data_IF_596102114443
#
_entry.id   IF_596102114443
#
_cell.length_a   1.000
_cell.length_b   1.000
_cell.length_c   1.000
_cell.angle_alpha   90.00
_cell.angle_beta   90.00
_cell.angle_gamma   90.00
#
_symmetry.space_group_name_H-M   'P 1'
#
loop_
_entity.id
_entity.type
_entity.pdbx_description
1 polymer ?
#
# COMPACT_ATOMS: atom_id res chain seq x y z
N UNK A 1 -21.17 -59.33 -12.61
CA UNK A 1 -22.48 -58.06 -12.66
C UNK A 1 -22.15 -56.65 -11.25
N UNK A 2 -21.90 -55.82 -12.50
CA UNK A 2 -21.69 -54.77 -11.57
C UNK A 2 -22.27 -53.54 -11.68
N UNK A 3 -22.81 -53.31 -10.50
CA UNK A 3 -23.67 -52.15 -10.56
C UNK A 3 -23.11 -51.05 -10.24
N UNK A 4 -23.60 -50.31 -11.04
CA UNK A 4 -23.39 -48.79 -11.73
C UNK A 4 -24.57 -48.07 -11.13
N UNK A 5 -24.14 -47.26 -10.32
CA UNK A 5 -25.35 -46.37 -9.44
C UNK A 5 -25.02 -45.23 -10.00
N UNK A 6 -26.28 -44.57 -10.73
CA UNK A 6 -26.46 -43.52 -11.41
C UNK A 6 -26.34 -42.27 -10.63
N UNK A 7 -25.82 -41.43 -10.73
CA UNK A 7 -25.16 -40.02 -9.89
C UNK A 7 -26.30 -39.24 -10.68
N UNK A 8 -27.60 -39.09 -9.76
CA UNK A 8 -28.56 -37.57 -9.92
C UNK A 8 -27.90 -36.39 -9.93
N UNK A 9 -28.03 -36.25 -11.32
CA UNK A 9 -27.22 -34.39 -11.23
C UNK A 9 -28.66 -33.78 -10.66
N UNK A 10 -28.05 -32.84 -9.00
CA UNK A 10 -28.65 -31.80 -8.64
C UNK A 10 -28.28 -30.67 -9.43
N UNK A 11 -29.60 -30.12 -10.29
CA UNK A 11 -29.59 -28.71 -10.97
C UNK A 11 -29.22 -27.79 -9.58
N UNK A 12 -28.08 -26.63 -8.80
CA UNK A 12 -28.07 -25.52 -8.34
C UNK A 12 -28.81 -24.84 -8.32
N UNK A 13 -29.78 -25.16 -7.69
CA UNK A 13 -31.02 -23.43 -7.48
C UNK A 13 -29.76 -22.44 -7.22
N UNK A 14 -30.11 -21.38 -8.05
CA UNK A 14 -29.23 -19.98 -7.40
C UNK A 14 -29.88 -19.67 -6.10
N UNK A 15 -28.73 -19.90 -5.28
CA UNK A 15 -29.13 -19.23 -3.75
C UNK A 15 -28.87 -17.55 -4.02
N UNK A 16 -30.15 -17.05 -3.38
CA UNK A 16 -30.25 -15.64 -3.66
C UNK A 16 -29.53 -15.58 -1.99
N UNK A 17 -28.12 -15.25 -1.69
CA UNK A 17 -27.71 -14.94 -0.39
C UNK A 17 -27.66 -13.44 -0.40
N UNK A 18 -28.59 -13.02 -0.19
CA UNK A 18 -28.66 -11.61 0.57
C UNK A 18 -30.17 -11.72 1.79
N UNK A 19 -30.49 -12.54 2.38
CA UNK A 19 -31.06 -12.63 3.47
C UNK A 19 -29.80 -12.27 4.67
N UNK A 20 -29.73 -10.88 4.77
CA UNK A 20 -29.28 -10.39 6.06
C UNK A 20 -29.79 -10.78 7.36
N UNK A 21 -29.94 -11.51 8.45
CA UNK A 21 -30.81 -12.25 9.25
C UNK A 21 -31.14 -10.31 10.23
N UNK A 22 -32.37 -10.01 10.20
CA UNK A 22 -32.82 -9.21 10.81
C UNK A 22 -32.51 -9.65 12.41
N UNK A 23 -31.68 -8.60 12.71
CA UNK A 23 -30.98 -8.71 14.69
C UNK A 23 -31.71 -7.78 15.40
N UNK A 24 -32.36 -8.01 16.04
CA UNK A 24 -33.34 -6.90 16.76
C UNK A 24 -32.38 -5.80 16.96
N UNK A 25 -32.90 -5.34 17.20
CA UNK A 25 -32.12 -3.56 17.66
C UNK A 25 -31.31 -4.04 19.08
N UNK A 26 -32.26 -4.80 20.27
CA UNK A 26 -31.41 -4.95 21.39
C UNK A 26 -30.43 -6.25 21.24
N UNK A 27 -30.55 -7.37 20.38
CA UNK A 27 -29.76 -8.08 20.38
C UNK A 27 -28.38 -7.45 19.26
N UNK A 28 -28.59 -6.54 18.38
CA UNK A 28 -27.65 -5.54 18.25
C UNK A 28 -26.94 -5.00 19.04
N UNK A 29 -27.60 -4.23 20.08
CA UNK A 29 -27.01 -3.32 21.38
C UNK A 29 -25.98 -4.34 22.26
N UNK A 30 -26.81 -5.40 22.56
CA UNK A 30 -26.01 -6.48 23.50
C UNK A 30 -24.92 -7.18 22.57
N UNK A 31 -24.88 -8.01 21.19
CA UNK A 31 -23.46 -7.45 20.40
C UNK A 31 -22.41 -6.40 20.31
N UNK A 32 -23.09 -5.38 20.75
CA UNK A 32 -22.04 -4.38 20.85
C UNK A 32 -21.36 -3.95 21.79
N UNK A 33 -22.28 -4.34 22.88
CA UNK A 33 -21.86 -4.10 24.29
C UNK A 33 -20.75 -5.55 25.06
N UNK A 34 -20.95 -6.36 24.12
CA UNK A 34 -20.21 -7.05 24.12
C UNK A 34 -18.48 -6.87 23.83
N UNK A 35 -17.37 -6.88 24.49
CA UNK A 35 -16.20 -6.73 24.88
C UNK A 35 -15.46 -7.13 23.77
N UNK A 36 -15.61 -8.35 23.70
CA UNK A 36 -15.05 -9.00 22.12
C UNK A 36 -15.57 -8.39 20.90
N UNK A 37 -16.67 -7.91 20.61
CA UNK A 37 -16.84 -7.39 19.32
C UNK A 37 -16.55 -5.94 19.22
N UNK A 38 -16.32 -5.33 20.35
CA UNK A 38 -15.85 -3.62 20.19
C UNK A 38 -14.52 -4.02 19.88
N UNK A 39 -13.67 -5.08 20.53
CA UNK A 39 -12.10 -5.37 20.13
C UNK A 39 -12.08 -5.74 18.37
N UNK A 40 -12.54 -6.35 18.05
CA UNK A 40 -12.95 -6.85 17.01
C UNK A 40 -13.19 -5.47 15.58
N UNK A 41 -13.92 -4.44 16.05
CA UNK A 41 -14.18 -3.81 15.94
C UNK A 41 -12.61 -2.64 15.66
N UNK A 42 -12.16 -2.26 16.52
CA UNK A 42 -11.29 -1.67 16.94
C UNK A 42 -9.55 -2.70 16.15
N UNK A 43 -9.87 -3.66 15.80
CA UNK A 43 -8.99 -4.38 15.12
C UNK A 43 -8.99 -4.06 13.93
N UNK A 44 -9.82 -3.94 13.57
CA UNK A 44 -10.74 -3.88 11.63
C UNK A 44 -10.45 -1.94 11.80
N UNK A 45 -10.54 -1.46 12.68
CA UNK A 45 -10.09 0.13 12.33
C UNK A 45 -8.82 0.16 12.58
N UNK A 46 -7.89 -0.37 12.85
CA UNK A 46 -6.63 -0.10 12.68
C UNK A 46 -6.02 -0.39 11.83
N UNK A 47 -6.40 -1.98 10.83
CA UNK A 47 -6.34 -2.66 10.06
C UNK A 47 -6.82 -1.31 8.38
N UNK A 48 -7.70 -0.70 8.86
CA UNK A 48 -8.32 0.25 7.90
C UNK A 48 -7.26 1.53 7.92
N UNK A 49 -6.99 1.89 9.17
CA UNK A 49 -6.04 3.28 8.89
C UNK A 49 -4.60 2.80 8.57
N UNK A 50 -4.04 1.74 8.73
CA UNK A 50 -2.83 1.31 7.90
C UNK A 50 -3.25 1.72 6.61
N UNK A 51 -4.29 0.89 5.81
CA UNK A 51 -4.36 0.74 4.54
C UNK A 51 -4.60 1.92 3.69
N UNK A 52 -5.18 3.03 4.47
CA UNK A 52 -5.50 4.53 4.03
C UNK A 52 -4.23 5.30 3.89
N UNK A 53 -3.08 4.60 4.86
CA UNK A 53 -1.68 5.53 5.20
C UNK A 53 -0.99 4.98 4.25
N UNK A 54 -1.15 3.87 3.91
CA UNK A 54 0.08 3.02 2.44
C UNK A 54 -1.00 3.53 1.15
N UNK A 55 -1.73 3.91 1.00
CA UNK A 55 -2.41 4.33 -0.13
C UNK A 55 -2.26 6.00 -0.38
N UNK A 56 -1.79 6.64 0.75
CA UNK A 56 -1.44 7.96 0.92
C UNK A 56 0.73 7.98 0.36
N UNK A 57 1.02 7.51 1.23
CA UNK A 57 2.13 6.89 1.21
C UNK A 57 2.34 6.74 -0.41
N UNK A 58 1.86 5.48 -0.93
CA UNK A 58 1.87 4.90 -2.83
C UNK A 58 1.70 6.51 -3.53
N UNK A 59 0.52 7.27 -3.43
CA UNK A 59 0.00 8.28 -3.94
C UNK A 59 1.42 9.21 -4.19
N UNK A 60 1.74 9.56 -2.78
CA UNK A 60 2.77 10.69 -2.47
C UNK A 60 4.23 10.24 -3.46
N UNK A 61 4.66 8.95 -3.37
CA UNK A 61 5.51 8.26 -4.03
C UNK A 61 5.40 8.25 -5.12
N UNK A 62 4.41 7.52 -6.06
CA UNK A 62 4.01 7.95 -7.41
C UNK A 62 3.97 9.51 -7.76
N UNK A 63 3.81 10.47 -7.26
CA UNK A 63 3.59 11.60 -7.69
C UNK A 63 5.36 12.40 -7.50
N UNK A 64 6.13 12.19 -6.81
CA UNK A 64 7.37 12.16 -6.32
C UNK A 64 7.70 11.51 -8.36
N UNK A 65 7.92 10.34 -8.21
CA UNK A 65 8.13 9.79 -9.46
C UNK A 65 7.86 10.52 -10.66
N UNK A 66 6.83 10.92 -10.82
CA UNK A 66 6.61 11.42 -11.98
C UNK A 66 7.21 12.80 -12.21
N UNK A 67 6.77 14.16 -11.42
CA UNK A 67 7.72 14.92 -11.29
C UNK A 67 9.39 15.05 -11.28
N UNK A 68 10.39 14.01 -10.51
CA UNK A 68 11.26 13.59 -11.23
C UNK A 68 11.65 13.27 -12.19
N UNK A 69 10.93 12.67 -13.15
CA UNK A 69 11.30 12.14 -14.61
C UNK A 69 11.04 13.31 -15.66
N UNK A 70 9.79 13.76 -15.25
CA UNK A 70 9.30 15.24 -15.93
C UNK A 70 10.86 16.62 -16.38
N UNK A 71 11.32 16.47 -15.30
CA UNK A 71 12.90 17.21 -14.54
C UNK A 71 13.54 16.59 -14.81
N UNK A 72 13.84 15.37 -14.88
CA UNK A 72 15.27 14.67 -15.88
C UNK A 72 15.10 14.80 -17.69
N UNK A 73 13.86 14.41 -17.70
CA UNK A 73 13.38 14.82 -19.42
C UNK A 73 13.52 16.24 -20.12
N UNK A 74 13.22 17.23 -19.24
CA UNK A 74 13.67 18.45 -19.90
C UNK A 74 15.25 18.49 -19.82
N UNK A 75 15.44 18.58 -19.12
CA UNK A 75 17.50 18.31 -18.40
C UNK A 75 17.96 17.65 -19.45
N UNK A 76 17.28 16.47 -19.73
CA UNK A 76 17.81 15.73 -21.35
C UNK A 76 17.46 16.30 -22.57
N UNK A 77 16.53 17.12 -22.83
CA UNK A 77 16.35 17.87 -23.90
C UNK A 77 17.51 19.03 -23.96
N UNK A 78 17.30 19.58 -22.86
CA UNK A 78 18.41 20.85 -22.94
C UNK A 78 19.64 20.47 -23.68
N UNK A 79 20.07 19.26 -22.89
CA UNK A 79 21.66 18.97 -23.15
C UNK A 79 21.90 18.00 -24.49
N UNK A 80 20.56 17.49 -24.91
CA UNK A 80 20.40 17.24 -26.65
C UNK A 80 20.66 18.13 -27.57
N UNK A 81 20.02 19.43 -27.11
CA UNK A 81 19.83 20.89 -28.23
C UNK A 81 21.02 21.04 -28.31
N UNK A 82 21.76 20.98 -27.05
CA UNK A 82 23.16 21.59 -26.87
C UNK A 82 24.03 20.80 -27.42
N UNK A 83 24.15 19.96 -27.76
CA UNK A 83 24.72 18.57 -28.32
C UNK A 83 24.23 18.95 -29.91
N UNK A 84 23.31 18.98 -30.14
CA UNK A 84 23.05 19.06 -31.63
C UNK A 84 23.38 20.51 -32.31
N UNK A 85 23.94 21.55 -31.00
CA UNK A 85 24.90 22.87 -31.73
C UNK A 85 25.75 22.98 -31.52
N UNK A 86 26.81 22.25 -30.60
CA UNK A 86 28.13 21.87 -30.76
C UNK A 86 29.39 21.26 -32.22
N UNK A 87 29.73 22.01 -32.49
CA UNK A 87 30.90 21.88 -33.08
C UNK A 87 32.49 21.70 -32.99
N UNK A 88 32.68 21.54 -31.64
CA UNK A 88 33.57 22.01 -31.10
C UNK A 88 34.36 20.60 -30.71
N UNK A 89 34.88 19.36 -30.76
CA UNK A 89 35.02 17.96 -29.86
C UNK A 89 35.31 17.74 -28.86
N UNK A 90 35.99 19.24 -28.43
CA UNK A 90 36.38 19.09 -27.10
C UNK A 90 35.43 19.73 -25.82
N UNK A 91 34.01 20.37 -26.85
CA UNK A 91 33.43 20.81 -26.28
C UNK A 91 32.04 19.63 -25.78
N UNK A 92 32.05 19.19 -26.96
CA UNK A 92 31.05 17.38 -26.63
C UNK A 92 31.60 16.80 -25.67
N UNK A 93 32.73 16.69 -25.66
CA UNK A 93 33.60 15.76 -24.19
C UNK A 93 32.82 16.50 -22.89
N UNK A 94 33.44 17.96 -22.72
CA UNK A 94 32.61 18.00 -21.59
C UNK A 94 31.04 18.26 -21.59
N UNK A 95 30.24 18.64 -22.23
CA UNK A 95 29.20 18.66 -22.34
C UNK A 95 28.75 16.78 -21.69
N UNK A 96 28.70 15.77 -22.65
CA UNK A 96 28.19 14.82 -22.04
C UNK A 96 28.92 14.13 -20.35
N UNK A 97 30.61 14.78 -20.27
CA UNK A 97 30.87 14.46 -18.57
C UNK A 97 29.81 15.11 -18.22
N UNK A 98 29.61 16.22 -17.85
CA UNK A 98 28.59 17.15 -17.18
C UNK A 98 27.14 16.52 -17.12
N UNK A 99 27.00 15.90 -18.16
CA UNK A 99 24.99 15.20 -18.56
C UNK A 99 25.57 13.97 -16.99
N UNK A 100 26.72 13.65 -17.57
CA UNK A 100 26.15 12.10 -16.39
C UNK A 100 26.82 12.12 -14.99
N UNK A 101 27.49 13.30 -14.85
CA UNK A 101 27.48 13.57 -13.68
C UNK A 101 26.56 14.38 -13.18
N UNK A 102 25.64 15.18 -13.83
CA UNK A 102 24.23 15.67 -13.25
C UNK A 102 23.14 14.26 -12.90
N UNK A 103 23.19 13.53 -13.68
CA UNK A 103 22.26 12.85 -14.04
C UNK A 103 22.21 11.58 -12.77
N UNK A 104 23.87 11.25 -12.97
CA UNK A 104 23.83 10.44 -11.46
C UNK A 104 23.48 11.03 -10.39
N UNK A 105 24.18 12.14 -9.99
CA UNK A 105 23.47 13.17 -9.07
C UNK A 105 22.47 12.97 -8.73
N UNK A 106 21.53 13.49 -9.52
CA UNK A 106 20.03 13.57 -9.34
C UNK A 106 18.94 11.73 -9.09
N UNK A 107 19.46 11.04 -9.61
CA UNK A 107 19.06 9.29 -9.44
C UNK A 107 19.65 9.20 -7.96
N UNK A 108 20.66 9.44 -7.55
CA UNK A 108 21.26 9.59 -6.74
C UNK A 108 20.73 9.76 -5.53
N UNK A 109 20.06 11.18 -5.77
CA UNK A 109 19.54 12.07 -4.47
C UNK A 109 18.54 11.56 -4.82
N UNK A 110 17.39 11.58 -5.60
CA UNK A 110 16.32 10.77 -5.95
C UNK A 110 16.15 9.44 -4.71
N UNK A 111 16.82 8.32 -5.39
CA UNK A 111 16.64 7.22 -4.68
C UNK A 111 16.88 7.54 -2.96
N UNK A 112 17.98 7.90 -2.86
CA UNK A 112 17.61 8.62 -0.85
C UNK A 112 16.48 9.05 -0.38
N UNK A 113 16.29 9.80 -1.25
CA UNK A 113 14.68 10.15 -0.65
C UNK A 113 13.66 9.07 -0.85
N UNK A 114 13.30 8.44 -1.71
CA UNK A 114 12.89 7.59 -1.98
C UNK A 114 12.64 6.61 -0.82
N UNK A 115 13.98 6.07 -0.42
CA UNK A 115 14.62 5.14 0.24
C UNK A 115 13.84 5.49 1.54
N UNK A 116 13.97 6.70 2.26
CA UNK A 116 13.68 7.37 3.47
C UNK A 116 11.95 7.58 3.77
N UNK A 117 11.54 7.79 2.54
CA UNK A 117 10.05 7.55 2.32
C UNK A 117 9.82 5.74 2.63
N UNK A 118 9.91 5.07 2.26
CA UNK A 118 9.80 3.82 2.33
C UNK A 118 9.89 3.37 4.01
N UNK A 119 11.34 3.72 4.06
CA UNK A 119 11.79 3.50 5.67
C UNK A 119 10.69 3.96 6.91
N UNK A 120 10.01 5.71 6.44
CA UNK A 120 9.31 6.10 6.97
C UNK A 120 7.80 5.47 7.31
N UNK A 121 7.42 4.80 6.27
CA UNK A 121 6.07 4.01 5.78
C UNK A 121 6.45 2.56 6.87
N UNK A 122 7.46 1.83 6.82
CA UNK A 122 7.94 0.88 7.32
C UNK A 122 7.61 1.02 8.49
N UNK A 123 8.03 2.19 9.64
CA UNK A 123 8.10 2.64 10.75
C UNK A 123 6.82 2.48 10.76
N UNK A 124 5.84 3.45 10.17
CA UNK A 124 4.23 3.47 10.29
C UNK A 124 3.51 2.33 11.03
N UNK A 125 4.20 1.47 9.75
CA UNK A 125 3.44 0.38 9.60
C UNK A 125 3.81 -0.70 10.63
N UNK A 126 4.83 -0.53 11.55
CA UNK A 126 5.81 -1.26 12.59
C UNK A 126 4.83 -0.41 14.23
N UNK A 127 4.43 0.64 13.74
CA UNK A 127 4.16 1.03 14.90
C UNK A 127 2.24 0.61 15.13
N UNK A 128 1.93 0.50 14.33
CA UNK A 128 0.32 -0.15 14.31
C UNK A 128 0.18 -1.18 14.23
N UNK A 129 1.23 -2.47 13.84
CA UNK A 129 1.30 -3.42 14.09
C UNK A 129 1.38 -3.95 15.43
N UNK A 130 2.16 -3.26 16.75
CA UNK A 130 2.80 -3.00 18.11
C UNK A 130 1.61 -2.93 18.56
N UNK A 131 0.86 -1.71 18.46
CA UNK A 131 -0.45 -1.04 19.04
C UNK A 131 -1.66 -2.49 18.79
N UNK A 132 -1.84 -2.60 17.61
CA UNK A 132 -2.41 -3.72 17.54
C UNK A 132 -2.73 -5.03 17.82
N UNK A 133 -1.03 -5.15 18.54
CA UNK A 133 -0.77 -6.86 18.76
C UNK A 133 -0.50 -6.70 20.48
N UNK A 134 -0.60 -5.18 21.00
CA UNK A 134 -0.76 -4.97 22.20
C UNK A 134 -2.56 -5.11 22.74
N UNK A 135 -2.86 -4.60 22.05
CA UNK A 135 -4.50 -4.40 22.38
C UNK A 135 -5.35 -5.83 22.10
N UNK A 136 -4.87 -6.65 20.96
CA UNK A 136 -5.01 -8.09 20.92
C UNK A 136 -4.60 -8.60 22.25
N UNK A 137 -3.54 -8.25 23.01
CA UNK A 137 -2.96 -9.28 23.65
C UNK A 137 -3.80 -8.88 25.40
N UNK A 138 -3.92 -7.64 25.29
CA UNK A 138 -5.06 -6.70 26.14
C UNK A 138 -6.37 -7.76 26.78
N UNK A 139 -6.77 -7.35 25.44
CA UNK A 139 -8.00 -8.23 25.46
C UNK A 139 -8.02 -9.76 25.54
N UNK A 140 -7.52 -10.28 24.86
CA UNK A 140 -7.45 -11.70 25.57
C UNK A 140 -6.87 -12.37 27.05
N UNK A 141 -6.60 -11.12 27.69
CA UNK A 141 -6.05 -11.26 29.31
C UNK A 141 -7.45 -11.14 30.03
N UNK A 142 -8.04 -10.19 29.53
CA UNK A 142 -9.64 -9.60 30.11
C UNK A 142 -10.60 -10.92 30.22
N UNK A 143 -10.39 -11.36 28.70
CA UNK A 143 -11.20 -12.65 28.57
C UNK A 143 -10.71 -13.97 29.54
N UNK A 144 -9.75 -14.58 29.52
CA UNK A 144 -9.10 -15.34 30.41
C UNK A 144 -9.21 -14.84 31.74
N UNK A 145 -9.72 -13.85 32.35
CA UNK A 145 -9.91 -13.48 33.84
C UNK A 145 -11.14 -13.72 34.40
N UNK A 146 -12.55 -14.00 33.41
CA UNK A 146 -13.74 -14.21 33.83
C UNK A 146 -13.85 -15.61 33.65
#
# INVERSE_FOLDING_TARGET
>A
MTTIKKTGAQQAKPTNSLEMPMVSAQQWMENWCDPSTFEKFRVSVHAGDLGASSIDHAEHMTHAIFKFMDERLRKDFDTMRELAECREPSALARIQAEFWQTAWNDYRDFMMRMGDEVTELANDTEEVINETSDDAAKALREIAAD
#
